data_IF_557925545538
#
_entry.id   IF_557925545538
#
_cell.length_a   1.000
_cell.length_b   1.000
_cell.length_c   1.000
_cell.angle_alpha   90.00
_cell.angle_beta   90.00
_cell.angle_gamma   90.00
#
_symmetry.space_group_name_H-M   'P 1'
#
loop_
_entity.id
_entity.type
_entity.pdbx_description
1 polymer ?
#
# COMPACT_ATOMS: atom_id res chain seq x y z
N UNK A 1 11.81 -10.81 2.25
CA UNK A 1 11.06 -11.33 0.78
C UNK A 1 12.21 -12.08 -0.34
N UNK A 2 12.06 -12.60 -1.16
CA UNK A 2 12.96 -12.53 -1.82
C UNK A 2 12.29 -12.16 -3.43
N UNK A 3 13.53 -12.22 -3.93
CA UNK A 3 12.61 -10.88 -5.49
C UNK A 3 11.49 -12.26 -6.29
N UNK A 4 12.07 -13.66 -6.08
CA UNK A 4 11.50 -14.70 -6.72
C UNK A 4 9.93 -15.01 -6.57
N UNK A 5 9.76 -14.77 -4.36
CA UNK A 5 8.62 -14.69 -3.99
C UNK A 5 7.79 -13.53 -4.44
N UNK A 6 8.27 -12.35 -4.49
CA UNK A 6 7.77 -11.25 -4.81
C UNK A 6 7.01 -11.57 -6.62
N UNK A 7 7.90 -11.95 -7.16
CA UNK A 7 7.60 -12.45 -8.68
C UNK A 7 5.88 -13.28 -8.61
N UNK A 8 6.18 -14.28 -7.63
CA UNK A 8 5.42 -15.18 -7.52
C UNK A 8 3.96 -14.43 -6.86
N UNK A 9 4.27 -13.92 -6.31
CA UNK A 9 2.92 -13.29 -5.68
C UNK A 9 2.29 -12.03 -6.62
N UNK A 10 3.04 -11.79 -7.81
CA UNK A 10 2.99 -10.87 -8.53
C UNK A 10 1.77 -11.31 -9.83
N UNK A 11 2.37 -12.40 -9.93
CA UNK A 11 1.85 -13.31 -11.07
C UNK A 11 0.88 -13.90 -10.24
N UNK A 12 0.09 -14.77 -9.21
CA UNK A 12 -0.60 -15.06 -8.55
C UNK A 12 -1.90 -13.88 -8.60
N UNK A 13 -1.36 -12.58 -8.41
CA UNK A 13 -2.41 -11.25 -8.50
C UNK A 13 -2.89 -10.72 -9.98
N UNK A 14 -1.98 -11.26 -10.70
CA UNK A 14 -2.41 -11.10 -12.48
C UNK A 14 -3.58 -12.12 -12.46
N UNK A 15 -2.94 -13.09 -12.32
CA UNK A 15 -3.89 -14.06 -12.68
C UNK A 15 -4.82 -14.09 -12.18
N UNK A 16 -5.62 -13.77 -10.47
CA UNK A 16 -6.22 -13.44 -10.25
C UNK A 16 -7.72 -12.02 -11.04
N UNK A 17 -6.89 -11.42 -11.25
CA UNK A 17 -6.98 -9.89 -12.00
C UNK A 17 -7.61 -10.45 -13.29
N UNK A 18 -6.98 -11.34 -14.22
CA UNK A 18 -7.80 -11.66 -15.54
C UNK A 18 -9.51 -12.55 -14.86
N UNK A 19 -9.29 -13.29 -14.35
CA UNK A 19 -10.61 -13.97 -13.88
C UNK A 19 -11.91 -12.69 -13.26
N UNK A 20 -11.06 -11.83 -12.54
CA UNK A 20 -11.89 -11.35 -12.19
C UNK A 20 -12.56 -9.87 -13.44
N UNK A 21 -11.58 -9.81 -14.08
CA UNK A 21 -11.97 -9.39 -15.07
C UNK A 21 -13.16 -9.95 -16.36
N UNK A 22 -13.00 -11.03 -16.33
CA UNK A 22 -13.93 -12.22 -17.40
C UNK A 22 -15.13 -12.30 -16.39
N UNK A 23 -15.34 -12.13 -15.15
CA UNK A 23 -16.56 -12.46 -13.91
C UNK A 23 -17.41 -11.22 -14.30
N UNK A 24 -16.51 -10.05 -13.68
CA UNK A 24 -17.22 -9.03 -13.93
C UNK A 24 -17.17 -7.65 -14.64
N UNK A 25 -17.77 -7.27 -15.73
CA UNK A 25 -17.42 -6.66 -17.27
C UNK A 25 -17.18 -5.15 -16.63
N UNK A 26 -18.02 -5.04 -15.79
CA UNK A 26 -18.49 -3.55 -15.25
C UNK A 26 -17.03 -3.12 -14.27
N UNK A 27 -16.04 -3.75 -13.71
CA UNK A 27 -14.89 -3.57 -13.72
C UNK A 27 -13.85 -3.91 -14.29
N UNK A 28 -14.06 -4.74 -15.45
CA UNK A 28 -13.15 -5.42 -16.79
C UNK A 28 -11.91 -3.59 -16.88
N UNK A 29 -12.24 -2.42 -17.08
CA UNK A 29 -11.53 -1.41 -17.49
C UNK A 29 -10.55 -1.01 -15.83
N UNK A 30 -11.12 -1.40 -14.59
CA UNK A 30 -10.70 -0.92 -13.15
C UNK A 30 -9.19 -2.13 -13.10
N UNK A 31 -9.96 -3.36 -13.08
CA UNK A 31 -8.80 -4.50 -13.03
C UNK A 31 -7.36 -4.40 -14.56
N UNK A 32 -8.02 -3.74 -15.48
CA UNK A 32 -6.80 -3.31 -16.47
C UNK A 32 -5.90 -2.57 -16.43
N UNK A 33 -6.37 -1.28 -15.69
CA UNK A 33 -5.72 -0.16 -15.26
C UNK A 33 -5.11 -0.45 -14.25
N UNK A 34 -5.51 -1.13 -13.32
CA UNK A 34 -4.79 -1.07 -12.02
C UNK A 34 -4.07 -2.49 -11.93
N UNK A 35 -4.03 -3.39 -12.86
CA UNK A 35 -3.26 -4.31 -12.22
C UNK A 35 -2.24 -5.28 -14.05
N UNK A 36 -3.57 -5.36 -14.70
CA UNK A 36 -3.20 -6.07 -16.09
C UNK A 36 -2.14 -5.11 -17.21
N UNK A 37 -1.84 -3.69 -16.83
CA UNK A 37 -1.45 -3.04 -17.53
C UNK A 37 0.01 -2.84 -16.85
N UNK A 38 0.34 -3.13 -15.84
CA UNK A 38 1.60 -3.16 -15.34
C UNK A 38 2.51 -4.26 -15.15
N UNK A 39 3.77 -3.99 -15.09
CA UNK A 39 5.18 -5.29 -15.28
C UNK A 39 5.34 -5.65 -13.58
N UNK A 40 5.05 -5.17 -12.76
CA UNK A 40 5.63 -5.42 -10.92
C UNK A 40 4.83 -5.00 -10.18
N UNK A 41 4.84 -5.55 -9.16
CA UNK A 41 3.67 -5.08 -8.31
C UNK A 41 3.96 -3.95 -7.53
N UNK A 42 5.45 -3.20 -7.62
CA UNK A 42 5.60 -1.50 -7.70
C UNK A 42 4.94 -0.91 -8.85
N UNK A 43 5.06 -1.16 -9.36
CA UNK A 43 4.07 -0.12 -10.75
C UNK A 43 2.85 -0.21 -10.32
N UNK A 44 2.01 -1.33 -10.18
CA UNK A 44 0.95 -1.04 -9.96
C UNK A 44 0.29 -0.84 -8.28
N UNK A 45 1.32 -0.76 -7.55
CA UNK A 45 1.08 -0.02 -6.28
C UNK A 45 1.10 1.23 -6.13
N UNK A 46 2.18 1.68 -6.92
CA UNK A 46 2.64 3.33 -7.47
C UNK A 46 0.96 3.80 -8.05
N UNK A 47 0.59 3.35 -8.95
CA UNK A 47 -0.22 3.92 -9.98
C UNK A 47 -1.99 3.58 -8.96
N UNK A 48 -1.80 2.35 -8.00
CA UNK A 48 -2.79 2.63 -6.98
C UNK A 48 -3.38 3.38 -5.90
N UNK A 49 -2.34 4.11 -5.29
CA UNK A 49 -1.63 4.89 -4.11
C UNK A 49 -1.82 6.05 -4.63
N UNK A 50 -1.34 6.36 -5.83
CA UNK A 50 -1.81 7.89 -6.85
C UNK A 50 -3.44 8.44 -6.43
N UNK A 51 -4.02 7.27 -7.25
CA UNK A 51 -4.54 7.68 -7.58
C UNK A 51 -5.98 7.34 -6.09
N UNK A 52 -5.72 6.84 -4.77
CA UNK A 52 -6.10 6.76 -3.68
C UNK A 52 -5.65 8.63 -3.12
N UNK A 53 -4.92 8.72 -3.21
CA UNK A 53 -4.28 10.27 -2.50
C UNK A 53 -4.44 11.48 -3.77
N UNK A 54 -4.60 10.98 -4.57
CA UNK A 54 -4.86 12.26 -5.78
C UNK A 54 -5.75 13.60 -4.48
N UNK A 55 -5.45 14.49 -4.96
CA UNK A 55 -6.57 15.78 -4.71
C UNK A 55 -5.99 16.96 -5.75
N UNK A 56 -6.76 18.03 -5.55
CA UNK A 56 -6.33 19.75 -6.66
C UNK A 56 -5.48 19.90 -6.47
N UNK A 57 -4.53 19.67 -5.13
CA UNK A 57 -3.13 20.51 -5.17
C UNK A 57 -2.09 19.75 -5.48
N UNK A 58 -2.20 18.21 -5.69
CA UNK A 58 -1.44 17.40 -5.99
C UNK A 58 -2.23 15.63 -6.64
N UNK A 59 -2.28 16.21 -8.04
CA UNK A 59 -2.73 15.37 -8.62
C UNK A 59 -1.53 13.99 -8.85
N UNK A 60 -2.82 12.81 -9.02
CA UNK A 60 -1.88 11.55 -9.15
C UNK A 60 -0.74 11.58 -10.06
N UNK A 61 -0.79 12.09 -11.12
CA UNK A 61 0.69 11.95 -12.07
C UNK A 61 1.67 12.48 -11.17
N UNK A 62 1.57 13.50 -10.20
CA UNK A 62 3.00 13.35 -9.39
C UNK A 62 3.00 12.86 -8.65
N UNK A 63 1.81 13.01 -7.50
CA UNK A 63 1.76 11.60 -6.20
C UNK A 63 2.79 10.66 -6.97
N UNK A 64 2.21 9.56 -8.38
CA UNK A 64 2.95 8.61 -8.83
C UNK A 64 4.71 8.61 -8.80
N UNK A 65 5.19 9.86 -9.41
CA UNK A 65 6.54 9.87 -9.49
C UNK A 65 7.20 10.23 -8.30
N UNK A 66 6.19 10.86 -7.04
CA UNK A 66 7.06 10.75 -5.91
C UNK A 66 6.82 9.66 -4.92
N UNK A 67 5.94 8.95 -5.44
CA UNK A 67 6.39 7.62 -4.82
C UNK A 67 7.38 6.37 -5.33
N UNK A 68 7.73 6.46 -6.88
CA UNK A 68 8.29 5.56 -7.86
C UNK A 68 9.42 6.10 -7.45
N UNK A 69 9.87 7.53 -6.89
CA UNK A 69 11.29 7.75 -6.78
C UNK A 69 11.24 6.87 -5.26
N UNK A 70 10.73 7.26 -4.33
CA UNK A 70 10.62 6.41 -2.98
C UNK A 70 11.07 4.62 -3.36
N UNK A 71 9.77 4.01 -4.08
CA UNK A 71 10.42 2.77 -4.52
C UNK A 71 12.05 2.44 -4.95
N UNK A 72 12.20 3.25 -6.18
CA UNK A 72 13.25 3.12 -6.34
C UNK A 72 15.12 3.77 -5.56
N UNK A 73 14.65 4.34 -4.80
CA UNK A 73 15.41 4.29 -3.55
C UNK A 73 15.23 3.33 -2.70
N UNK A 74 14.28 2.66 -2.22
CA UNK A 74 14.09 1.69 -1.59
C UNK A 74 13.44 0.62 -1.93
N UNK A 75 13.87 -0.41 -2.48
CA UNK A 75 13.33 -1.33 -2.84
C UNK A 75 12.31 -2.29 -1.97
N UNK A 76 12.84 -2.20 -0.72
CA UNK A 76 12.22 -2.47 0.53
C UNK A 76 11.37 -2.49 1.04
N UNK A 77 10.55 -1.31 0.09
CA UNK A 77 9.24 -1.01 0.44
C UNK A 77 8.43 -2.14 -0.32
N UNK A 78 8.81 -2.01 -1.46
CA UNK A 78 7.80 -3.06 -1.94
C UNK A 78 8.06 -4.58 -1.75
N UNK A 79 9.12 -5.05 -1.26
CA UNK A 79 9.26 -6.51 -0.39
C UNK A 79 8.56 -6.30 0.55
N UNK A 80 8.12 -5.17 1.46
CA UNK A 80 7.24 -4.90 2.69
C UNK A 80 5.82 -4.79 2.34
N UNK A 81 6.00 -4.49 0.90
CA UNK A 81 3.97 -4.11 0.41
C UNK A 81 3.75 -5.89 0.42
N UNK A 82 5.09 -7.15 -0.08
CA UNK A 82 4.32 -8.04 -0.86
C UNK A 82 4.32 -9.25 0.73
N UNK A 83 5.18 -8.89 1.37
CA UNK A 83 4.92 -9.41 2.87
C UNK A 83 3.53 -8.75 3.59
N UNK A 84 3.14 -7.42 3.63
CA UNK A 84 1.45 -7.46 4.47
C UNK A 84 0.67 -7.83 3.14
N UNK A 85 0.83 -8.03 2.00
CA UNK A 85 -0.38 -8.72 1.23
C UNK A 85 -0.58 -10.37 1.83
N UNK A 86 0.68 -10.78 1.61
CA UNK A 86 0.73 -12.47 2.43
C UNK A 86 0.21 -12.36 3.67
N UNK A 87 0.78 -11.83 4.86
CA UNK A 87 0.54 -11.55 5.95
C UNK A 87 -1.44 -11.35 6.33
N UNK A 88 -1.86 -10.47 5.17
CA UNK A 88 -3.54 -10.42 4.91
C UNK A 88 -4.15 -11.75 4.88
N UNK A 89 -3.61 -12.26 3.80
CA UNK A 89 -4.29 -13.39 2.62
C UNK A 89 -4.15 -14.95 3.60
N UNK A 90 -3.42 -14.91 4.36
CA UNK A 90 -3.22 -15.85 5.47
C UNK A 90 -3.71 -15.75 6.82
N UNK A 91 -3.92 -14.49 7.66
CA UNK A 91 -4.44 -14.58 8.53
C UNK A 91 -5.36 -13.52 8.50
N UNK A 92 -6.14 -13.15 7.62
CA UNK A 92 -7.59 -12.57 7.20
C UNK A 92 -8.73 -13.94 6.97
N UNK A 93 -9.13 -14.81 7.22
CA UNK A 93 -10.34 -15.14 6.67
C UNK A 93 -11.34 -15.08 6.07
N UNK A 94 -11.41 -13.75 5.73
CA UNK A 94 -12.77 -13.01 4.94
C UNK A 94 -11.53 -13.02 3.95
N UNK A 95 -10.18 -12.79 3.30
CA UNK A 95 -9.65 -12.61 2.40
C UNK A 95 -9.07 -14.13 1.60
N UNK A 96 -9.52 -14.13 0.70
CA UNK A 96 -9.44 -15.35 -0.17
C UNK A 96 -8.57 -15.20 -1.68
N UNK A 97 -8.10 -13.94 -1.47
CA UNK A 97 -7.48 -13.47 -2.80
C UNK A 97 -6.39 -12.44 -2.98
N UNK A 98 -5.08 -12.59 -3.21
CA UNK A 98 -3.96 -11.68 -3.11
C UNK A 98 -4.23 -10.86 -3.57
N UNK A 99 -5.04 -10.30 -4.44
CA UNK A 99 -4.97 -9.28 -5.10
C UNK A 99 -6.28 -8.15 -4.11
N UNK A 100 -6.72 -8.77 -3.50
CA UNK A 100 -7.70 -8.22 -2.43
C UNK A 100 -7.44 -6.96 -1.36
N UNK A 101 -5.96 -7.23 -0.50
CA UNK A 101 -5.36 -6.25 -0.15
C UNK A 101 -4.55 -5.30 -0.93
N UNK A 102 -4.49 -5.38 -2.51
CA UNK A 102 -3.62 -4.45 -2.78
C UNK A 102 -4.98 -3.79 -3.55
N UNK A 103 -6.44 -3.75 -4.09
CA UNK A 103 -7.26 -3.32 -4.93
C UNK A 103 -8.17 -2.42 -3.58
N UNK A 104 -8.69 -2.97 -2.06
CA UNK A 104 -9.23 -2.64 -1.60
C UNK A 104 -9.26 -2.61 -0.06
N UNK A 105 -7.92 -2.90 0.22
CA UNK A 105 -8.00 -2.82 1.93
C UNK A 105 -7.26 -1.48 2.59
N UNK A 106 -8.09 -0.32 2.46
CA UNK A 106 -7.60 0.95 3.07
C UNK A 106 -6.47 1.12 3.88
N UNK A 107 -6.18 -0.04 5.22
CA UNK A 107 -5.60 -0.52 5.90
C UNK A 107 -4.44 -0.59 5.38
N UNK A 108 -3.85 -1.64 4.36
CA UNK A 108 -3.16 -1.82 3.49
C UNK A 108 -2.75 -0.53 2.68
N UNK A 109 -3.77 0.20 1.93
CA UNK A 109 -3.25 1.29 1.23
C UNK A 109 -2.17 2.32 2.58
N UNK A 110 -2.71 2.78 3.47
CA UNK A 110 -2.46 3.54 4.46
C UNK A 110 -1.00 3.33 4.76
N UNK A 111 -1.02 1.89 5.17
CA UNK A 111 0.21 1.38 5.78
C UNK A 111 1.54 1.32 4.82
N UNK A 112 1.17 1.79 3.29
CA UNK A 112 2.36 1.58 2.35
C UNK A 112 2.48 2.64 1.82
N UNK A 113 1.52 4.10 2.22
CA UNK A 113 1.65 5.18 1.95
C UNK A 113 2.51 5.65 2.77
N UNK A 114 2.56 4.97 4.23
CA UNK A 114 3.12 5.54 5.20
C UNK A 114 4.52 5.45 5.06
N UNK A 115 4.97 4.16 4.36
CA UNK A 115 6.25 3.89 4.27
C UNK A 115 6.78 5.08 3.34
N UNK A 116 6.23 5.58 2.03
CA UNK A 116 6.66 6.38 1.32
C UNK A 116 6.63 7.85 2.17
N UNK A 117 5.96 8.55 2.91
CA UNK A 117 5.92 9.59 4.24
C UNK A 117 7.50 9.25 5.02
N UNK A 118 7.40 7.77 5.14
CA UNK A 118 8.68 7.46 6.12
C UNK A 118 10.37 7.78 5.19
N UNK A 119 9.88 7.38 4.30
CA UNK A 119 11.32 7.38 3.49
C UNK A 119 11.70 9.08 3.11
N UNK A 120 10.43 9.72 2.72
CA UNK A 120 10.69 11.06 2.75
C UNK A 120 11.33 11.91 3.91
N UNK A 121 10.56 11.75 4.85
CA UNK A 121 10.97 11.92 6.39
C UNK A 121 12.47 12.22 6.71
N UNK A 122 12.80 10.73 5.99
CA UNK A 122 14.64 10.43 6.49
C UNK A 122 15.24 11.51 5.13
N UNK A 123 15.03 11.77 4.06
CA UNK A 123 15.50 12.70 3.48
C UNK A 123 15.36 13.69 3.52
N UNK A 124 14.92 14.46 4.77
CA UNK A 124 14.46 15.79 5.29
C UNK A 124 13.62 16.21 4.35
N UNK A 125 12.99 16.23 3.53
CA UNK A 125 11.30 16.35 3.01
C UNK A 125 10.38 16.65 4.01
N UNK A 126 10.42 17.07 4.94
CA UNK A 126 9.85 16.66 5.72
C UNK A 126 8.54 17.51 6.18
N UNK A 127 8.65 18.55 4.98
CA UNK A 127 6.72 19.22 4.95
C UNK A 127 6.14 18.32 3.95
N UNK A 128 6.71 17.73 2.97
CA UNK A 128 5.92 17.04 2.31
C UNK A 128 5.66 15.47 2.59
N UNK A 129 6.40 14.80 4.07
CA UNK A 129 6.19 13.96 4.67
C UNK A 129 4.66 14.50 5.37
N UNK A 130 4.82 15.15 6.16
CA UNK A 130 3.53 15.40 7.11
C UNK A 130 2.00 16.23 6.08
N UNK A 131 2.56 17.08 5.13
CA UNK A 131 1.15 16.84 4.30
C UNK A 131 0.64 15.82 3.63
N UNK A 132 1.18 14.85 3.07
CA UNK A 132 0.84 13.12 3.02
C UNK A 132 0.86 12.50 4.40
N UNK A 133 1.04 12.79 5.32
CA UNK A 133 0.25 12.30 6.35
C UNK A 133 -1.04 12.66 6.89
N UNK A 134 -1.27 13.93 6.80
CA UNK A 134 -2.55 14.17 6.53
C UNK A 134 -3.37 13.88 5.30
N UNK A 135 -3.08 13.68 4.29
CA UNK A 135 -3.79 13.02 3.25
C UNK A 135 -4.11 11.66 3.45
N UNK A 136 -3.48 10.53 4.03
CA UNK A 136 -3.56 9.43 4.44
C UNK A 136 -4.52 9.63 5.72
N UNK A 137 -4.47 10.40 6.43
CA UNK A 137 -5.76 10.27 7.59
C UNK A 137 -6.80 10.77 7.32
N UNK A 138 -7.06 11.45 6.61
CA UNK A 138 -8.44 11.92 5.47
C UNK A 138 -8.63 10.50 4.72
N UNK A 139 -7.92 10.18 3.59
CA UNK A 139 -8.00 9.61 2.50
C UNK A 139 -8.83 7.77 3.42
N UNK A 140 -7.84 7.46 4.12
CA UNK A 140 -7.82 5.93 4.73
C UNK A 140 -8.49 6.52 6.61
N UNK A 141 -8.65 7.23 7.11
CA UNK A 141 -9.16 7.13 8.34
C UNK A 141 -7.45 6.29 9.29
N UNK A 142 -6.75 6.64 9.04
CA UNK A 142 -5.34 6.06 9.42
C UNK A 142 -4.13 7.23 9.71
N UNK A 143 -4.37 7.27 10.90
CA UNK A 143 -2.67 8.75 11.18
C UNK A 143 -1.56 7.96 11.31
N UNK A 144 -0.28 7.82 10.87
CA UNK A 144 0.85 7.31 11.46
C UNK A 144 1.73 8.59 11.15
N UNK A 145 2.14 8.88 12.25
CA UNK A 145 3.65 9.95 12.05
C UNK A 145 4.80 9.47 11.40
N UNK A 146 5.40 9.83 10.23
CA UNK A 146 6.48 9.72 9.22
C UNK A 146 7.21 9.18 9.96
N UNK A 147 7.93 10.14 11.05
CA UNK A 147 9.17 9.47 12.33
C UNK A 147 8.72 8.10 12.76
N UNK A 148 7.82 7.34 13.26
CA UNK A 148 7.44 5.68 13.60
C UNK A 148 8.14 5.08 12.59
N UNK A 149 8.48 3.99 13.11
CA UNK A 149 9.04 2.99 13.17
C UNK A 149 8.13 1.69 12.52
N UNK A 150 7.72 1.18 11.38
CA UNK A 150 6.80 -0.02 11.56
C UNK A 150 7.50 -0.80 10.57
N UNK A 151 7.38 -2.23 11.06
CA UNK A 151 7.93 -3.85 9.93
C UNK A 151 7.22 -3.93 9.26
N UNK A 152 7.44 -5.06 8.79
CA UNK A 152 6.58 -5.71 7.28
C UNK A 152 5.87 -6.95 7.86
N UNK A 153 5.12 -7.45 7.20
CA UNK A 153 4.53 -8.72 7.68
C UNK A 153 3.03 -8.15 8.21
N UNK A 154 2.43 -6.35 8.40
CA UNK A 154 1.34 -5.97 9.37
C UNK A 154 0.02 -6.33 8.66
N UNK A 155 -0.52 -6.31 9.70
CA UNK A 155 -2.36 -6.56 9.17
C UNK A 155 -3.05 -5.06 9.86
N UNK A 156 -3.67 -4.47 9.02
CA UNK A 156 -4.76 -3.82 9.67
C UNK A 156 -5.74 -3.91 9.37
N UNK A 157 -6.98 -4.47 9.77
CA UNK A 157 -8.06 -4.89 9.85
C UNK A 157 -8.67 -3.92 10.50
N UNK A 158 -10.01 -3.51 9.08
CA UNK A 158 -11.15 -2.86 9.10
C UNK A 158 -10.30 -0.63 9.55
N UNK A 159 -9.18 -1.04 9.95
CA UNK A 159 -8.07 0.43 9.38
C UNK A 159 -8.61 1.75 10.78
N UNK A 160 -10.13 1.88 10.75
CA UNK A 160 -10.78 3.16 10.88
C UNK A 160 -10.28 3.25 12.42
N UNK A 161 -9.89 4.71 12.40
CA UNK A 161 -9.48 5.39 13.74
C UNK A 161 -7.54 5.08 14.04
N UNK A 162 -6.73 4.40 13.50
CA UNK A 162 -5.28 3.88 13.73
C UNK A 162 -4.93 5.15 13.91
N UNK A 163 -4.35 4.93 14.64
CA UNK A 163 -3.22 6.41 15.52
C UNK A 163 -1.57 6.10 15.51
N UNK A 164 -0.70 6.08 15.61
CA UNK A 164 0.44 5.63 15.88
C UNK A 164 1.22 7.08 15.53
N UNK A 165 1.74 7.10 17.17
CA UNK A 165 2.65 8.59 17.28
C UNK A 165 4.02 8.28 16.81
N UNK A 166 4.65 9.79 16.67
CA UNK A 166 6.27 9.55 16.61
C UNK A 166 7.03 8.92 16.74
N UNK A 167 7.03 8.25 17.95
CA UNK A 167 8.31 7.78 18.60
C UNK A 167 7.68 5.99 18.46
N UNK A 168 6.50 5.79 17.95
CA UNK A 168 5.73 4.48 17.81
C UNK A 168 6.87 3.57 17.28
N UNK A 169 7.36 2.04 17.76
CA UNK A 169 7.87 1.29 17.28
C UNK A 169 7.15 0.16 16.71
N UNK A 170 6.50 -0.11 15.63
CA UNK A 170 5.78 -1.34 15.62
C UNK A 170 6.29 -3.18 15.02
N UNK A 171 6.72 -3.57 15.77
CA UNK A 171 8.08 -5.15 14.82
C UNK A 171 7.39 -5.83 14.29
N UNK A 172 7.82 -6.51 13.46
CA UNK A 172 7.39 -7.50 12.39
C UNK A 172 6.07 -8.32 12.78
N UNK A 173 5.10 -8.53 11.85
CA UNK A 173 4.10 -9.37 12.01
C UNK A 173 2.90 -9.47 12.93
N UNK A 174 3.21 -7.38 13.62
CA UNK A 174 2.25 -7.46 14.52
C UNK A 174 0.93 -7.20 13.57
N UNK A 175 0.03 -7.56 14.53
CA UNK A 175 -1.62 -7.56 14.08
C UNK A 175 -2.60 -6.58 15.09
N UNK A 176 -2.97 -5.71 14.31
CA UNK A 176 -3.67 -4.80 15.10
C UNK A 176 -5.41 -4.56 14.71
N UNK A 177 -6.37 -4.35 15.91
CA UNK A 177 -7.92 -4.69 15.82
C UNK A 177 -7.62 -3.61 16.50
N UNK A 178 -9.07 -3.04 15.92
CA UNK A 178 -10.34 -2.04 16.67
C UNK A 178 -10.66 -2.93 17.81
N UNK A 179 -10.57 -2.24 19.32
CA UNK A 179 -11.61 -2.66 20.18
C UNK A 179 -12.62 -2.23 20.07
#
# INVERSE_FOLDING_TARGET
MQQSEINQIWQAIRDEAKELANCEPMLASFFHATILKHHNLGDALSYILANKLENPIMPAIALKEIIEEAYRAEPQIIASAACDINAVRTRDPAVDKWSTPLLYLKGFHALQSYRVTHYLWNQGRKALAVYLQNEISVAFDVDIHPAAKVGCGIMFDHATGIVVGETSVIEMMSRFYKV
#
